data_IF_147095559715
#
_entry.id   IF_147095559715
#
_cell.length_a   1.000
_cell.length_b   1.000
_cell.length_c   1.000
_cell.angle_alpha   90.00
_cell.angle_beta   90.00
_cell.angle_gamma   90.00
#
_symmetry.space_group_name_H-M   'P 1'
#
loop_
_entity.id
_entity.type
_entity.pdbx_description
1 polymer ?
#
# COMPACT_ATOMS: atom_id res chain seq x y z
N UNK A 1 9.44 9.80 26.92
CA UNK A 1 9.20 9.05 25.87
C UNK A 1 10.58 8.91 25.40
N UNK A 2 11.31 7.92 25.09
CA UNK A 2 12.63 7.87 24.45
C UNK A 2 11.52 6.67 23.25
N UNK A 3 12.21 7.79 22.41
CA UNK A 3 12.08 6.90 20.89
C UNK A 3 13.19 6.43 20.85
N UNK A 4 13.05 4.76 20.40
CA UNK A 4 14.25 4.36 19.87
C UNK A 4 13.75 4.40 18.96
N UNK A 5 14.98 5.10 18.08
CA UNK A 5 15.54 5.58 16.32
C UNK A 5 16.87 4.21 16.30
N UNK A 6 16.09 2.79 15.36
CA UNK A 6 16.69 2.25 14.89
C UNK A 6 17.34 3.09 14.23
N UNK A 7 18.85 3.47 13.74
CA UNK A 7 19.53 4.14 12.67
C UNK A 7 19.31 2.97 10.93
N UNK A 8 18.10 2.77 10.48
CA UNK A 8 18.64 1.89 9.22
C UNK A 8 19.35 2.64 8.64
N UNK A 9 20.91 2.45 7.96
CA UNK A 9 21.11 3.42 7.44
C UNK A 9 21.43 3.12 5.93
N UNK A 10 20.19 2.66 5.29
CA UNK A 10 19.67 2.23 4.45
C UNK A 10 18.00 2.14 3.99
N UNK A 11 16.98 2.75 4.89
CA UNK A 11 16.17 2.64 4.61
C UNK A 11 15.21 4.24 3.51
N UNK A 12 14.15 3.55 3.12
CA UNK A 12 13.12 4.40 2.32
C UNK A 12 11.72 4.35 2.99
N UNK A 13 11.15 5.63 3.18
CA UNK A 13 10.06 5.45 3.37
C UNK A 13 8.67 5.65 1.86
N UNK A 14 8.32 4.77 2.16
CA UNK A 14 7.13 4.42 0.80
C UNK A 14 5.97 4.98 1.00
N UNK A 15 5.52 5.62 0.70
CA UNK A 15 3.86 6.87 0.54
C UNK A 15 2.78 6.15 -0.31
N UNK A 16 2.21 5.46 0.31
CA UNK A 16 1.08 4.68 -0.91
C UNK A 16 -0.26 5.18 -0.94
N UNK A 17 -0.96 5.75 -2.27
CA UNK A 17 -2.01 5.91 -2.39
C UNK A 17 -2.64 4.69 -3.33
N UNK A 18 -3.71 4.32 -3.22
CA UNK A 18 -4.10 3.31 -4.12
C UNK A 18 -5.80 4.08 -3.95
N UNK A 19 -5.94 4.31 -5.40
CA UNK A 19 -7.67 4.99 -6.04
C UNK A 19 -7.90 3.91 -7.12
N UNK A 20 -9.52 3.63 -6.91
CA UNK A 20 -10.31 3.27 -7.17
C UNK A 20 -10.95 3.39 -8.96
N UNK A 21 -10.58 3.20 -10.49
CA UNK A 21 -10.84 4.21 -11.40
C UNK A 21 -12.35 3.46 -12.23
N UNK A 22 -12.23 1.66 -11.55
CA UNK A 22 -13.86 1.70 -12.06
C UNK A 22 -14.24 0.05 -10.90
N UNK A 23 -15.51 0.22 -10.89
CA UNK A 23 -15.74 -0.72 -9.76
C UNK A 23 -16.06 -0.28 -8.30
N UNK A 24 -16.03 -1.30 -7.05
CA UNK A 24 -16.32 -1.02 -6.14
C UNK A 24 -15.01 -1.81 -5.31
N UNK A 25 -14.08 -1.23 -4.78
CA UNK A 25 -13.58 -2.10 -3.75
C UNK A 25 -13.92 -2.20 -2.39
N UNK A 26 -14.14 -4.05 -2.22
CA UNK A 26 -14.59 -4.34 -0.98
C UNK A 26 -13.39 -5.29 -0.49
N UNK A 27 -12.46 -4.82 1.01
CA UNK A 27 -11.62 -6.06 1.34
C UNK A 27 -10.63 -5.94 1.82
N UNK A 28 -9.19 -6.12 1.99
CA UNK A 28 -8.22 -6.43 3.10
C UNK A 28 -6.89 -6.05 1.61
N UNK A 29 -6.03 -4.69 2.13
CA UNK A 29 -5.23 -4.46 1.30
C UNK A 29 -3.83 -4.25 2.56
N UNK A 30 -2.84 -5.05 2.26
CA UNK A 30 -1.73 -5.17 2.85
C UNK A 30 -0.15 -5.04 2.42
N UNK A 31 0.66 -4.87 3.09
CA UNK A 31 2.19 -4.57 2.47
C UNK A 31 2.92 -5.34 3.51
N UNK A 32 3.72 -6.21 2.53
CA UNK A 32 4.35 -6.87 3.38
C UNK A 32 6.01 -6.58 3.09
N UNK A 33 6.96 -5.92 3.81
CA UNK A 33 8.25 -5.58 3.38
C UNK A 33 9.16 -6.77 3.48
N UNK A 34 10.60 -6.50 3.35
CA UNK A 34 11.86 -7.54 3.73
C UNK A 34 11.78 -7.70 5.46
N UNK A 35 11.64 -6.48 5.94
CA UNK A 35 11.78 -6.86 7.32
C UNK A 35 10.53 -6.17 7.92
N UNK A 36 9.26 -6.71 7.56
CA UNK A 36 8.24 -6.30 8.33
C UNK A 36 7.66 -7.34 8.08
N UNK A 37 6.36 -8.32 8.71
CA UNK A 37 5.36 -9.24 8.52
C UNK A 37 3.98 -8.40 8.20
N UNK A 38 3.23 -8.56 6.98
CA UNK A 38 1.56 -8.31 6.56
C UNK A 38 1.39 -6.88 7.52
N UNK A 39 2.01 -5.87 6.83
CA UNK A 39 0.97 -4.59 7.55
C UNK A 39 -0.08 -4.52 6.77
N UNK A 40 -1.06 -4.38 7.70
CA UNK A 40 -2.45 -3.73 7.19
C UNK A 40 -2.78 -2.20 6.59
N UNK A 41 -2.91 -2.37 5.41
CA UNK A 41 -3.05 -0.92 5.00
C UNK A 41 -4.47 -0.41 5.04
N UNK A 42 -5.44 -1.31 4.79
CA UNK A 42 -6.95 -0.99 4.55
C UNK A 42 -7.47 -2.26 5.00
N UNK A 43 -8.58 -2.10 5.47
CA UNK A 43 -9.78 -3.03 5.35
C UNK A 43 -11.20 -2.81 6.03
N UNK A 44 -11.66 -2.74 4.88
CA UNK A 44 -13.35 -2.45 4.64
C UNK A 44 -14.25 -2.83 5.81
N UNK A 45 -13.67 -3.81 6.76
CA UNK A 45 -14.76 -3.96 8.06
C UNK A 45 -13.94 -3.42 9.24
N UNK A 46 -13.57 -2.61 9.19
CA UNK A 46 -13.09 -1.25 10.00
C UNK A 46 -13.25 0.07 9.76
N UNK A 47 -12.51 0.84 8.38
CA UNK A 47 -12.65 1.77 7.23
C UNK A 47 -13.77 2.12 6.83
N UNK A 48 -14.98 0.91 7.37
CA UNK A 48 -16.08 1.21 6.50
C UNK A 48 -16.28 1.08 5.11
N UNK A 49 -16.79 1.17 4.04
CA UNK A 49 -17.50 1.34 2.95
C UNK A 49 -17.11 2.50 2.34
N UNK A 50 -16.52 2.60 1.45
CA UNK A 50 -16.76 3.57 0.37
C UNK A 50 -17.45 3.97 -0.05
N UNK A 51 -18.44 4.93 0.53
CA UNK A 51 -19.85 5.17 0.43
C UNK A 51 -19.13 6.71 -0.75
N UNK A 52 -19.79 5.99 -2.17
CA UNK A 52 -19.77 7.04 -3.46
C UNK A 52 -19.41 6.48 -4.55
N UNK A 53 -20.01 6.05 -5.18
CA UNK A 53 -19.61 5.47 -6.76
C UNK A 53 -19.01 4.93 -7.19
N UNK A 54 -18.01 3.98 -6.51
CA UNK A 54 -17.02 3.47 -6.37
C UNK A 54 -15.81 4.07 -6.90
N UNK A 55 -15.51 5.45 -7.06
CA UNK A 55 -14.53 6.09 -7.38
C UNK A 55 -13.82 7.03 -6.58
N UNK A 56 -12.64 6.83 -6.20
CA UNK A 56 -11.69 7.85 -5.26
C UNK A 56 -10.52 6.94 -4.81
N UNK A 57 -10.20 7.88 -3.63
CA UNK A 57 -8.42 7.73 -2.77
C UNK A 57 -9.16 6.53 -1.92
N UNK A 58 -8.80 5.34 -1.65
CA UNK A 58 -9.43 4.37 -0.65
C UNK A 58 -8.12 5.04 0.22
N UNK A 59 -9.30 5.16 1.90
CA UNK A 59 -8.81 5.50 2.88
C UNK A 59 -7.66 4.64 3.78
N UNK A 60 -6.56 4.89 3.76
CA UNK A 60 -5.48 3.90 4.29
C UNK A 60 -5.40 4.50 6.02
N UNK A 61 -5.14 3.16 6.65
CA UNK A 61 -5.19 2.90 8.09
C UNK A 61 -3.76 3.51 8.30
N UNK A 62 -2.64 2.94 7.16
CA UNK A 62 -1.39 3.24 7.18
C UNK A 62 -0.99 3.09 5.70
N UNK A 63 -0.57 4.57 5.81
CA UNK A 63 -0.44 5.05 4.31
C UNK A 63 0.98 5.14 3.78
N UNK A 64 1.91 5.57 5.01
CA UNK A 64 3.65 5.09 4.72
C UNK A 64 4.32 3.68 5.42
N UNK A 65 4.93 3.28 5.02
CA UNK A 65 5.81 2.67 5.43
C UNK A 65 7.36 2.30 5.13
N UNK A 66 8.22 1.47 6.11
CA UNK A 66 9.74 1.98 5.76
C UNK A 66 10.29 0.42 4.97
N UNK A 67 10.94 0.85 4.13
CA UNK A 67 11.61 -0.16 3.49
C UNK A 67 13.31 0.13 3.17
N UNK A 68 13.80 -1.36 2.88
CA UNK A 68 14.87 -1.16 2.75
C UNK A 68 15.33 -1.22 1.40
N UNK A 69 16.39 -0.29 1.10
CA UNK A 69 16.62 -0.32 -0.42
C UNK A 69 17.08 -1.01 -1.15
N UNK A 70 17.54 -2.27 -0.45
CA UNK A 70 17.96 -3.01 -0.97
C UNK A 70 16.87 -4.58 -1.01
N UNK A 71 15.94 -4.28 -0.42
CA UNK A 71 14.49 -4.74 -0.61
C UNK A 71 13.93 -4.70 -0.83
N UNK A 72 12.15 -5.07 -0.71
CA UNK A 72 11.22 -5.04 -1.58
C UNK A 72 9.80 -4.15 -1.02
N UNK A 73 8.61 -3.92 -1.48
CA UNK A 73 7.07 -4.02 -0.90
C UNK A 73 6.47 -4.50 -1.90
N UNK A 74 5.69 -5.40 -1.01
CA UNK A 74 4.90 -6.21 -1.56
C UNK A 74 3.38 -6.00 -1.36
N UNK A 75 2.62 -4.68 -2.29
CA UNK A 75 1.08 -4.45 -1.88
C UNK A 75 0.35 -5.50 -1.95
N UNK A 76 -0.61 -6.32 -1.12
CA UNK A 76 -1.62 -7.41 -1.69
C UNK A 76 -2.51 -7.08 -1.62
N UNK A 77 -3.67 -7.37 -2.39
CA UNK A 77 -5.05 -7.24 -2.03
C UNK A 77 -5.90 -8.51 -2.22
N UNK A 78 -6.91 -8.96 -1.66
CA UNK A 78 -7.77 -9.42 -1.33
C UNK A 78 -8.99 -8.76 -1.10
N UNK A 79 -10.20 -9.29 -2.11
CA UNK A 79 -11.53 -8.55 -2.24
C UNK A 79 -12.53 -9.73 -1.31
N UNK A 80 -13.76 -9.69 -1.26
CA UNK A 80 -14.77 -10.12 -0.49
C UNK A 80 -14.97 -11.29 -0.66
N UNK A 81 -14.76 -11.44 -2.30
CA UNK A 81 -15.05 -13.02 -2.98
C UNK A 81 -13.57 -13.70 -2.96
N UNK A 82 -12.62 -13.27 -2.51
CA UNK A 82 -10.90 -13.91 -2.32
C UNK A 82 -10.45 -13.99 -2.92
N UNK A 83 -10.93 -13.05 -4.36
CA UNK A 83 -9.54 -12.33 -5.46
C UNK A 83 -8.69 -12.05 -4.87
N UNK A 84 -7.39 -12.60 -4.83
CA UNK A 84 -6.35 -12.30 -4.40
C UNK A 84 -5.22 -11.56 -5.57
N UNK A 85 -4.32 -10.83 -5.70
CA UNK A 85 -3.73 -9.77 -6.45
C UNK A 85 -2.57 -9.05 -5.67
N UNK A 86 -0.69 -9.42 -5.91
CA UNK A 86 -0.20 -8.84 -5.40
C UNK A 86 0.62 -7.76 -6.23
N UNK A 87 1.17 -6.75 -6.02
CA UNK A 87 2.16 -6.21 -6.85
C UNK A 87 3.72 -5.75 -6.01
N UNK A 88 4.68 -6.27 -7.19
CA UNK A 88 5.71 -5.90 -6.18
C UNK A 88 6.26 -4.71 -6.92
N UNK A 89 7.08 -3.62 -5.60
CA UNK A 89 7.75 -2.38 -5.82
C UNK A 89 9.41 -2.46 -5.37
N UNK A 90 9.90 -1.81 -6.33
CA UNK A 90 11.54 -1.87 -6.17
C UNK A 90 11.46 -0.61 -5.15
N UNK A 91 11.92 -0.45 -3.85
CA UNK A 91 12.50 1.07 -3.26
C UNK A 91 13.29 1.49 -3.94
N UNK A 92 13.49 2.77 -4.39
CA UNK A 92 14.26 3.70 -4.90
C UNK A 92 14.66 5.00 -4.41
N UNK A 93 15.80 5.96 -4.40
CA UNK A 93 15.96 7.46 -4.02
C UNK A 93 15.10 8.11 -4.78
N UNK A 94 14.21 8.97 -4.32
CA UNK A 94 13.27 9.83 -4.75
C UNK A 94 12.38 9.14 -5.80
N UNK A 95 11.70 8.07 -6.30
CA UNK A 95 11.22 7.44 -7.17
C UNK A 95 9.74 7.69 -6.84
N UNK A 96 8.88 7.31 -7.95
CA UNK A 96 7.68 7.41 -7.80
C UNK A 96 7.03 6.23 -9.40
N UNK A 97 6.66 5.33 -8.09
CA UNK A 97 5.80 4.28 -9.17
C UNK A 97 4.43 4.78 -8.96
N UNK A 98 3.71 4.58 -10.49
CA UNK A 98 1.94 4.06 -10.35
C UNK A 98 1.73 2.93 -11.31
N UNK A 99 1.08 2.01 -10.82
CA UNK A 99 0.58 1.30 -11.70
C UNK A 99 -0.64 0.83 -11.60
N UNK A 100 -1.34 0.24 -12.63
CA UNK A 100 -3.04 -0.09 -12.63
C UNK A 100 -2.97 -1.44 -12.26
N UNK A 101 -3.78 -2.30 -11.35
CA UNK A 101 -4.11 -3.74 -11.26
C UNK A 101 -5.73 -3.65 -10.87
N UNK A 102 -5.81 -5.01 -11.19
CA UNK A 102 -7.24 -5.12 -11.00
C UNK A 102 -7.57 -6.61 -10.29
N UNK A 103 -8.78 -6.47 -9.75
CA UNK A 103 -9.04 -7.15 -8.79
C UNK A 103 -10.74 -8.15 -8.68
N UNK A 104 -10.84 -8.74 -9.04
CA UNK A 104 -12.22 -9.46 -8.94
C UNK A 104 -12.63 -8.33 -10.45
N UNK A 105 -13.77 -7.31 -10.31
CA UNK A 105 -14.37 -6.37 -11.49
C UNK A 105 -13.65 -5.00 -11.11
N UNK A 106 -12.80 -4.84 -9.61
CA UNK A 106 -12.40 -3.71 -9.47
C UNK A 106 -10.88 -3.15 -10.14
N UNK A 107 -10.48 -2.19 -11.02
CA UNK A 107 -9.89 -1.95 -11.27
C UNK A 107 -9.17 -0.58 -10.66
N UNK A 108 -7.71 -1.03 -10.55
CA UNK A 108 -7.15 0.24 -8.85
C UNK A 108 -6.01 0.93 -9.53
N UNK A 109 -5.60 1.94 -9.13
CA UNK A 109 -4.06 2.68 -9.57
C UNK A 109 -3.49 2.51 -8.19
N UNK A 110 -2.85 2.07 -7.95
CA UNK A 110 -1.59 2.19 -7.10
C UNK A 110 -0.43 3.25 -7.44
N UNK A 111 0.12 4.35 -6.47
CA UNK A 111 0.58 5.02 -6.53
C UNK A 111 1.80 4.76 -5.26
N UNK A 112 3.31 4.80 -5.45
CA UNK A 112 4.14 4.43 -4.31
C UNK A 112 5.20 5.86 -4.90
N UNK A 113 5.58 6.59 -3.77
CA UNK A 113 6.67 7.84 -3.58
C UNK A 113 7.40 7.44 -2.80
N UNK A 114 8.64 7.38 -3.29
CA UNK A 114 9.75 6.88 -2.05
C UNK A 114 10.33 8.64 -1.96
N UNK A 115 10.66 8.54 -0.24
CA UNK A 115 11.34 9.71 0.13
C UNK A 115 12.37 8.67 1.32
N UNK A 116 13.74 9.47 1.16
CA UNK A 116 14.59 9.54 2.34
C UNK A 116 14.02 10.04 3.93
N UNK A 117 14.69 9.34 4.83
CA UNK A 117 14.68 9.92 6.45
C UNK A 117 15.47 10.92 6.35
N UNK A 118 14.77 12.19 6.38
CA UNK A 118 15.60 13.30 6.65
C UNK A 118 15.95 14.05 8.22
#
# INVERSE_FOLDING_TARGET
MEVMYAVVNDAVEATISIEVIEGEFYGKITALTTDSLNLVLHDSKVAGVMNGNGKGVIQLLRSVVSVTLEGYLLVTFVDQSGNLKSLGCTPGINGRVQTATTVGLTRMLVKVAWSLFI
#
